data_IF_336605193415
#
_entry.id   IF_336605193415
#
_cell.length_a   1.000
_cell.length_b   1.000
_cell.length_c   1.000
_cell.angle_alpha   90.00
_cell.angle_beta   90.00
_cell.angle_gamma   90.00
#
_symmetry.space_group_name_H-M   'P 1'
#
loop_
_entity.id
_entity.type
_entity.pdbx_description
1 polymer ?
#
# COMPACT_ATOMS: atom_id res chain seq x y z
N UNK A 1 14.25 0.44 -3.56
CA UNK A 1 13.83 2.25 -2.97
C UNK A 1 13.84 3.19 -3.67
N UNK A 2 13.31 2.83 -4.90
CA UNK A 2 12.47 4.55 -5.97
C UNK A 2 11.53 4.44 -5.20
N UNK A 3 10.35 3.92 -5.28
CA UNK A 3 9.04 4.31 -4.76
C UNK A 3 8.82 4.95 -3.75
N UNK A 4 9.58 5.06 -2.57
CA UNK A 4 9.30 6.10 -1.51
C UNK A 4 10.05 7.57 -2.30
N UNK A 5 11.36 7.50 -2.14
CA UNK A 5 11.86 9.02 -3.48
C UNK A 5 11.08 9.38 -4.51
N UNK A 6 10.20 8.49 -5.16
CA UNK A 6 9.62 9.10 -6.30
C UNK A 6 8.35 10.05 -5.49
N UNK A 7 7.34 9.06 -4.63
CA UNK A 7 6.13 9.87 -3.74
C UNK A 7 6.95 10.71 -3.07
N UNK A 8 7.86 10.61 -2.45
CA UNK A 8 8.05 12.34 -1.80
C UNK A 8 8.01 13.51 -2.93
N UNK A 9 9.21 12.88 -3.76
CA UNK A 9 9.64 13.89 -5.35
C UNK A 9 7.67 14.63 -5.73
N UNK A 10 7.25 13.76 -6.33
CA UNK A 10 5.81 14.36 -6.82
C UNK A 10 4.86 14.87 -5.88
N UNK A 11 5.20 14.13 -4.68
CA UNK A 11 3.98 14.93 -3.75
C UNK A 11 4.43 16.37 -3.39
N UNK A 12 6.00 17.04 -3.35
CA UNK A 12 6.04 18.27 -3.43
C UNK A 12 5.82 19.18 -4.19
N UNK A 13 5.22 18.54 -5.55
CA UNK A 13 4.96 19.67 -6.68
C UNK A 13 3.49 19.69 -6.50
N UNK A 14 2.76 19.13 -5.14
CA UNK A 14 1.43 19.31 -5.56
C UNK A 14 0.94 20.48 -4.89
N UNK A 15 -0.12 21.14 -5.15
CA UNK A 15 -0.88 22.54 -3.97
C UNK A 15 -1.73 22.36 -3.44
N UNK A 16 -1.85 22.66 -2.50
CA UNK A 16 -3.04 22.49 -1.32
C UNK A 16 -4.19 22.50 -1.68
N UNK A 17 -4.99 21.26 -1.24
CA UNK A 17 -6.25 20.33 -2.56
C UNK A 17 -6.07 19.27 -3.24
N UNK A 18 -4.84 19.22 -3.75
CA UNK A 18 -4.71 18.21 -4.52
C UNK A 18 -4.34 16.69 -4.06
N UNK A 19 -4.44 15.73 -4.99
CA UNK A 19 -4.12 14.65 -4.24
C UNK A 19 -3.22 14.09 -5.43
N UNK A 20 -2.50 13.08 -4.40
CA UNK A 20 -1.47 12.36 -5.67
C UNK A 20 -1.84 10.79 -5.19
N UNK A 21 -1.91 10.79 -6.21
CA UNK A 21 -2.31 8.52 -6.78
C UNK A 21 -1.38 8.01 -7.14
N UNK A 22 -0.92 6.97 -6.25
CA UNK A 22 0.03 5.83 -6.82
C UNK A 22 -0.77 4.82 -6.95
N UNK A 23 -0.24 4.03 -7.97
CA UNK A 23 -0.26 2.22 -8.86
C UNK A 23 0.40 2.06 -9.00
N UNK A 24 0.10 0.59 -9.05
CA UNK A 24 2.00 -0.14 -9.28
C UNK A 24 1.62 -0.62 -11.28
N UNK A 25 2.60 -0.29 -11.98
CA UNK A 25 2.17 -0.28 -13.26
C UNK A 25 1.28 -1.59 -14.07
N UNK A 26 1.07 -2.75 -12.99
CA UNK A 26 -0.04 -3.97 -13.80
C UNK A 26 -1.10 -3.27 -13.04
N UNK A 27 -1.87 -2.12 -13.08
CA UNK A 27 -2.86 -1.77 -12.46
C UNK A 27 -3.69 -1.04 -13.99
N UNK A 28 -4.70 -1.34 -14.20
CA UNK A 28 -5.63 -0.73 -15.20
C UNK A 28 -7.25 -0.17 -14.46
N UNK A 29 -7.32 1.47 -14.41
CA UNK A 29 -8.61 1.51 -13.99
C UNK A 29 -9.55 1.09 -14.75
N UNK A 30 -11.13 1.07 -13.70
CA UNK A 30 -11.94 0.04 -14.30
C UNK A 30 -13.27 1.36 -14.18
N UNK A 31 -13.10 2.07 -13.15
CA UNK A 31 -14.08 3.16 -12.42
C UNK A 31 -13.00 3.98 -11.97
N UNK A 32 -14.07 5.18 -11.46
CA UNK A 32 -13.88 6.53 -11.29
C UNK A 32 -13.19 6.65 -9.87
N UNK A 33 -11.68 6.77 -9.73
CA UNK A 33 -10.96 7.26 -8.38
C UNK A 33 -12.29 7.99 -7.69
N UNK A 34 -12.95 8.92 -7.78
CA UNK A 34 -13.23 9.84 -7.33
C UNK A 34 -14.30 9.02 -5.98
N UNK A 35 -14.22 7.89 -6.36
CA UNK A 35 -14.91 7.00 -5.31
C UNK A 35 -14.39 6.54 -4.11
N UNK A 36 -12.69 6.56 -4.33
CA UNK A 36 -11.95 6.40 -3.47
C UNK A 36 -11.80 7.88 -2.34
N UNK A 37 -11.89 9.08 -3.19
CA UNK A 37 -11.72 10.14 -2.63
C UNK A 37 -12.62 10.21 -1.98
N UNK A 38 -14.25 10.34 -2.43
CA UNK A 38 -14.99 10.38 -1.44
C UNK A 38 -15.28 9.62 -0.51
N UNK A 39 -14.74 8.58 -0.18
CA UNK A 39 -14.30 7.59 0.93
C UNK A 39 -13.89 8.17 1.75
N UNK A 40 -12.17 8.56 1.17
CA UNK A 40 -11.28 9.29 2.60
C UNK A 40 -11.59 10.46 3.04
N UNK A 41 -12.34 11.39 1.95
CA UNK A 41 -12.96 12.69 2.71
C UNK A 41 -14.22 12.38 3.84
N UNK A 42 -15.00 11.58 3.49
CA UNK A 42 -15.86 11.14 4.54
C UNK A 42 -15.38 10.45 6.05
N UNK A 43 -13.71 9.96 5.74
CA UNK A 43 -12.94 9.24 6.93
C UNK A 43 -12.35 10.59 7.63
N UNK A 44 -12.35 11.49 6.77
CA UNK A 44 -11.57 12.64 7.13
C UNK A 44 -10.30 12.45 7.37
N UNK A 45 -9.77 11.46 6.05
CA UNK A 45 -8.01 11.48 6.05
C UNK A 45 -7.50 11.74 4.76
N UNK A 46 -6.07 11.86 5.56
CA UNK A 46 -5.23 12.68 4.30
C UNK A 46 -4.51 11.48 3.42
N UNK A 47 -4.65 10.48 3.83
CA UNK A 47 -3.99 8.97 3.79
C UNK A 47 -4.77 8.11 3.64
N UNK A 48 -5.00 7.67 2.26
CA UNK A 48 -6.02 6.39 1.97
C UNK A 48 -4.81 5.84 1.43
N UNK A 49 -5.04 4.12 2.64
CA UNK A 49 -4.24 2.82 2.00
C UNK A 49 -4.87 1.77 2.83
N UNK A 50 -4.45 0.60 1.65
CA UNK A 50 -5.57 -1.15 1.63
C UNK A 50 -5.06 -1.64 2.20
N UNK A 51 -5.71 -2.91 2.94
CA UNK A 51 -5.39 -3.74 4.07
C UNK A 51 -4.90 -5.16 2.70
N UNK A 52 -4.16 -6.08 2.89
CA UNK A 52 -3.95 -7.08 2.57
C UNK A 52 -5.39 -7.98 3.47
N UNK A 53 -5.59 -9.28 2.60
CA UNK A 53 -6.65 -10.35 3.46
C UNK A 53 -5.82 -10.72 4.61
N UNK A 54 -6.79 -11.01 5.60
CA UNK A 54 -6.51 -10.93 6.99
C UNK A 54 -5.27 -12.18 7.56
N UNK A 55 -5.33 -13.10 6.75
CA UNK A 55 -3.59 -13.99 6.66
C UNK A 55 -2.72 -13.25 6.18
N UNK A 56 -2.81 -12.77 5.35
CA UNK A 56 -1.40 -12.51 5.18
C UNK A 56 -0.86 -10.87 6.30
N UNK A 57 -0.06 -11.76 7.63
CA UNK A 57 0.05 -10.96 8.51
C UNK A 57 1.22 -10.49 8.33
N UNK A 58 2.10 -9.46 9.41
CA UNK A 58 3.25 -8.65 8.91
C UNK A 58 4.44 -9.56 9.33
N UNK A 59 4.35 -10.57 10.12
CA UNK A 59 5.65 -11.32 10.57
C UNK A 59 5.38 -12.41 9.48
N UNK A 60 4.59 -12.59 8.68
CA UNK A 60 5.40 -13.73 7.82
C UNK A 60 6.07 -12.31 6.21
N UNK A 61 5.88 -11.57 6.54
CA UNK A 61 6.33 -10.77 5.15
C UNK A 61 7.17 -9.75 5.26
N UNK A 62 7.47 -9.50 7.06
CA UNK A 62 8.36 -8.27 7.16
C UNK A 62 9.73 -9.49 7.77
N UNK A 63 10.89 -8.91 7.57
CA UNK A 63 11.67 -9.42 8.48
C UNK A 63 12.08 -8.82 9.76
N UNK A 64 12.37 -9.34 10.42
CA UNK A 64 12.59 -9.32 12.37
C UNK A 64 13.31 -7.67 12.41
N UNK A 65 14.35 -7.34 11.69
CA UNK A 65 15.19 -6.40 11.68
C UNK A 65 13.93 -4.62 11.42
N UNK A 66 13.40 -5.28 9.96
CA UNK A 66 12.15 -4.18 10.08
C UNK A 66 11.89 -3.86 11.13
N UNK A 67 11.23 -4.84 12.03
CA UNK A 67 10.35 -4.70 13.15
C UNK A 67 11.46 -4.06 14.04
N UNK A 68 12.58 -4.29 14.34
CA UNK A 68 13.09 -4.20 15.86
C UNK A 68 13.33 -2.17 15.49
N UNK A 69 14.23 -2.32 14.11
CA UNK A 69 14.72 -0.73 13.65
C UNK A 69 13.62 0.52 13.30
N UNK A 70 12.32 -0.30 12.90
CA UNK A 70 11.19 0.57 13.16
C UNK A 70 10.48 0.60 14.27
N UNK A 71 10.98 0.25 15.75
CA UNK A 71 10.31 0.17 16.85
C UNK A 71 8.68 -0.33 17.01
N UNK A 72 8.61 -1.16 15.98
CA UNK A 72 7.46 -2.22 15.71
C UNK A 72 7.54 -3.54 16.02
N UNK A 73 8.32 -3.80 17.17
CA UNK A 73 8.52 -5.61 17.56
C UNK A 73 7.88 -5.86 18.55
N UNK A 74 6.70 -5.75 18.29
CA UNK A 74 5.29 -6.56 19.32
C UNK A 74 4.08 -7.13 18.50
N UNK A 75 3.55 -7.87 19.48
CA UNK A 75 2.10 -8.97 18.73
C UNK A 75 1.40 -7.65 17.91
N UNK A 76 1.35 -6.33 18.25
CA UNK A 76 0.29 -5.35 18.11
C UNK A 76 0.54 -4.92 16.51
N UNK A 77 1.77 -5.28 16.19
CA UNK A 77 2.04 -4.99 14.81
C UNK A 77 2.14 -6.25 14.48
N UNK A 78 2.83 -7.72 14.54
CA UNK A 78 3.33 -8.73 13.82
C UNK A 78 2.21 -9.55 13.60
N UNK A 79 1.30 -9.33 14.27
CA UNK A 79 -0.04 -10.33 14.15
C UNK A 79 -1.31 -9.24 13.60
N UNK A 80 -1.44 -9.16 12.83
CA UNK A 80 -1.82 -7.95 12.02
C UNK A 80 -1.64 -8.13 10.45
N UNK A 81 -2.61 -8.26 9.68
CA UNK A 81 -2.71 -7.82 8.48
C UNK A 81 -1.94 -6.70 7.96
N UNK A 82 -0.80 -7.00 6.31
CA UNK A 82 -0.22 -5.75 5.66
C UNK A 82 -0.96 -4.92 5.24
N UNK A 83 -0.65 -3.58 5.06
CA UNK A 83 -1.15 -2.71 4.36
C UNK A 83 -0.39 -2.92 2.74
N UNK A 84 -1.62 -3.20 1.91
CA UNK A 84 -0.93 -2.85 0.26
C UNK A 84 0.44 -2.11 0.14
N UNK A 85 1.22 -2.13 -0.66
CA UNK A 85 2.22 -1.61 -1.33
C UNK A 85 1.76 -0.66 -2.55
N UNK A 86 0.90 -1.73 -2.94
CA UNK A 86 1.09 -1.04 -4.75
C UNK A 86 -0.30 -0.24 -5.00
N UNK A 87 -1.00 0.72 -4.04
CA UNK A 87 -1.88 1.30 -4.05
C UNK A 87 -1.97 2.54 -3.21
N UNK A 88 -2.11 3.95 -3.19
CA UNK A 88 -2.28 4.91 -2.03
C UNK A 88 -3.32 5.99 -2.71
N UNK A 89 -3.56 6.63 -2.09
CA UNK A 89 -4.25 7.94 -2.18
C UNK A 89 -3.59 9.30 -1.13
N UNK A 90 -2.94 10.39 -1.50
CA UNK A 90 -2.46 11.03 -0.67
C UNK A 90 -2.80 12.42 -1.20
N UNK A 91 -3.52 13.14 0.13
CA UNK A 91 -4.16 14.57 -0.04
C UNK A 91 -3.07 15.67 0.44
N UNK A 92 -2.77 16.63 0.25
CA UNK A 92 -2.03 17.61 0.06
C UNK A 92 -2.23 17.88 1.66
N UNK A 93 -0.98 18.03 2.83
CA UNK A 93 -1.31 18.27 4.37
C UNK A 93 0.21 17.86 4.63
N UNK A 94 0.40 18.84 5.91
CA UNK A 94 1.55 18.93 6.48
C UNK A 94 2.16 17.20 7.00
N UNK A 95 0.63 16.79 7.49
CA UNK A 95 0.99 15.37 8.48
C UNK A 95 0.77 14.39 6.68
N UNK A 96 0.82 14.39 5.52
CA UNK A 96 1.43 13.57 4.76
C UNK A 96 2.40 13.41 4.48
N UNK A 97 3.30 15.35 4.27
CA UNK A 97 4.81 15.61 4.07
C UNK A 97 5.75 14.66 5.31
N UNK A 98 5.24 14.75 6.48
CA UNK A 98 6.24 14.52 7.50
C UNK A 98 5.77 12.53 7.61
N UNK A 99 4.63 12.14 7.29
CA UNK A 99 4.40 10.73 7.00
C UNK A 99 5.51 10.29 6.01
N UNK A 100 5.72 10.72 4.89
CA UNK A 100 6.64 10.01 3.55
C UNK A 100 7.75 10.83 3.68
N UNK A 101 8.43 11.67 4.56
CA UNK A 101 9.53 12.13 4.91
C UNK A 101 10.25 11.05 5.64
N UNK A 102 8.95 10.51 6.73
CA UNK A 102 9.55 8.92 7.55
C UNK A 102 9.86 7.69 6.82
N UNK A 103 8.98 7.82 5.91
CA UNK A 103 8.58 6.10 5.24
C UNK A 103 9.91 6.35 4.29
N UNK A 104 10.70 7.25 3.89
CA UNK A 104 11.86 7.70 3.29
C UNK A 104 13.09 7.42 4.11
N UNK A 105 12.75 7.77 4.66
CA UNK A 105 14.00 8.00 6.29
C UNK A 105 14.15 6.18 6.31
N UNK A 106 13.58 5.20 6.69
CA UNK A 106 13.27 4.14 6.65
C UNK A 106 13.64 3.44 5.36
N UNK A 107 13.47 3.64 4.43
CA UNK A 107 13.49 2.94 3.43
C UNK A 107 14.70 3.32 2.78
N UNK A 108 15.75 4.18 3.28
CA UNK A 108 17.19 4.67 3.38
C UNK A 108 18.19 3.31 3.77
N UNK A 109 17.35 3.03 4.58
CA UNK A 109 18.18 1.99 5.84
C UNK A 109 18.14 0.09 5.10
N UNK A 110 19.75 -0.12 4.63
CA UNK A 110 19.69 -1.40 4.15
C UNK A 110 18.90 -2.28 5.12
N UNK A 111 19.41 -2.68 6.24
CA UNK A 111 19.17 -3.62 7.42
C UNK A 111 17.43 -3.57 7.44
N UNK A 112 16.35 -2.51 6.79
CA UNK A 112 15.15 -2.59 6.77
C UNK A 112 14.87 -2.73 5.64
N UNK A 113 15.26 -2.65 4.25
CA UNK A 113 14.83 -2.46 3.18
C UNK A 113 15.22 -3.70 2.65
N UNK A 114 16.12 -4.35 2.89
CA UNK A 114 16.89 -5.27 1.74
C UNK A 114 16.62 -6.74 2.62
N UNK A 115 16.64 -7.91 1.91
CA UNK A 115 16.56 -9.12 1.99
C UNK A 115 17.80 -9.34 2.78
N UNK A 116 19.10 -8.92 3.45
CA UNK A 116 20.11 -9.00 3.96
C UNK A 116 19.65 -9.91 5.08
N UNK A 117 20.61 -10.27 5.97
CA UNK A 117 20.49 -11.66 7.53
C UNK A 117 20.48 -10.03 8.40
N UNK A 118 19.37 -10.54 9.61
CA UNK A 118 19.31 -9.96 10.62
C UNK A 118 20.59 -9.38 11.51
N UNK A 119 20.33 -8.35 12.22
CA UNK A 119 21.79 -7.46 12.46
C UNK A 119 21.01 -7.12 13.79
N UNK A 120 19.92 -7.26 14.24
CA UNK A 120 19.50 -7.24 15.05
C UNK A 120 19.85 -7.84 16.69
N UNK A 121 20.34 -9.22 16.78
CA UNK A 121 20.16 -10.51 17.36
C UNK A 121 19.11 -11.06 17.55
N UNK A 122 18.05 -10.88 16.89
CA UNK A 122 16.69 -12.00 16.65
C UNK A 122 16.10 -12.29 15.10
N UNK A 123 15.92 -13.77 15.70
CA UNK A 123 15.66 -14.56 14.30
C UNK A 123 14.44 -13.90 13.74
N UNK A 124 14.06 -13.91 12.20
CA UNK A 124 12.54 -14.24 12.15
C UNK A 124 11.60 -14.79 12.53
N UNK A 125 10.52 -14.23 12.52
CA UNK A 125 8.85 -15.39 12.92
C UNK A 125 9.24 -16.44 12.33
N UNK A 126 8.54 -17.67 13.52
CA UNK A 126 8.78 -18.95 13.02
C UNK A 126 8.26 -19.33 11.50
N UNK A 127 6.79 -18.64 11.00
CA UNK A 127 6.37 -18.92 10.19
C UNK A 127 6.50 -17.67 8.70
N UNK A 128 7.91 -17.31 9.00
CA UNK A 128 8.23 -15.74 8.41
C UNK A 128 8.47 -16.42 6.85
N UNK A 129 7.74 -15.80 5.63
CA UNK A 129 7.95 -16.54 4.04
C UNK A 129 9.08 -15.42 3.44
N UNK A 130 9.14 -14.29 3.13
CA UNK A 130 9.38 -13.29 2.61
C UNK A 130 9.31 -12.02 3.27
N UNK A 131 10.44 -11.23 2.98
CA UNK A 131 10.37 -9.49 3.34
C UNK A 131 10.01 -8.78 1.97
N UNK A 132 8.98 -8.16 1.93
CA UNK A 132 8.25 -7.17 1.01
C UNK A 132 9.05 -6.05 0.50
N UNK A 133 9.68 -5.60 1.11
CA UNK A 133 10.84 -4.52 1.21
C UNK A 133 10.13 -3.01 1.40
N UNK A 134 10.16 -2.25 0.54
CA UNK A 134 8.82 -1.28 0.55
C UNK A 134 7.40 -1.31 0.77
N UNK A 135 6.81 -2.38 0.52
CA UNK A 135 6.14 -2.63 0.91
C UNK A 135 5.69 -3.00 2.94
N UNK A 136 6.64 -3.19 2.95
CA UNK A 136 6.96 -3.79 4.28
C UNK A 136 7.19 -2.86 5.22
N UNK A 137 7.77 -1.76 4.90
CA UNK A 137 7.91 -0.45 5.05
C UNK A 137 6.59 0.50 5.73
N UNK A 138 5.86 0.32 4.54
CA UNK A 138 4.67 1.37 4.07
C UNK A 138 3.94 0.75 5.36
N UNK A 139 3.58 -0.46 5.05
CA UNK A 139 2.80 -1.15 6.12
C UNK A 139 2.93 -1.16 7.70
N UNK A 140 4.34 -1.38 8.67
CA UNK A 140 4.27 -0.21 9.53
C UNK A 140 4.42 0.83 9.97
N UNK A 141 4.72 1.67 9.02
CA UNK A 141 4.23 2.89 8.78
C UNK A 141 2.87 3.27 8.76
N UNK A 142 1.76 2.43 8.49
CA UNK A 142 0.54 2.81 8.58
C UNK A 142 0.03 2.21 9.66
N UNK A 143 0.41 1.56 10.43
CA UNK A 143 0.02 1.16 11.48
C UNK A 143 0.96 1.82 12.38
N UNK A 144 1.99 2.33 12.62
CA UNK A 144 2.77 3.19 13.84
C UNK A 144 1.75 4.60 13.70
N UNK A 145 1.19 5.08 12.82
CA UNK A 145 0.33 5.99 12.37
C UNK A 145 -1.19 5.85 12.90
N UNK A 146 -1.17 5.04 13.23
CA UNK A 146 -2.76 4.17 13.45
C UNK A 146 -3.75 4.75 12.27
N UNK A 147 -3.23 4.61 11.19
CA UNK A 147 -3.65 4.89 10.12
C UNK A 147 -5.32 4.05 9.73
N UNK A 148 -6.41 4.20 9.37
CA UNK A 148 -8.08 3.91 9.24
C UNK A 148 -7.43 2.74 7.92
N UNK A 149 -7.24 1.69 7.44
CA UNK A 149 -7.04 1.08 6.37
C UNK A 149 -8.71 0.81 6.02
N UNK A 150 -8.01 0.77 4.39
CA UNK A 150 -9.33 -0.06 3.33
C UNK A 150 -9.62 -0.96 2.89
N UNK A 151 -10.55 -1.45 2.01
CA UNK A 151 -10.49 -2.79 1.11
C UNK A 151 -9.53 -2.80 -0.03
N UNK A 152 -8.92 -3.67 -0.80
CA UNK A 152 -8.32 -3.60 -2.04
C UNK A 152 -9.00 -3.04 -3.02
N UNK A 153 -8.53 -2.07 -3.82
CA UNK A 153 -10.07 -1.36 -4.37
C UNK A 153 -9.61 -1.89 -5.82
N UNK A 154 -8.71 -2.95 -5.94
CA UNK A 154 -8.79 -4.07 -6.95
C UNK A 154 -9.96 -5.39 -7.22
N UNK A 155 -9.78 -6.06 -8.11
CA UNK A 155 -10.64 -7.78 -8.21
C UNK A 155 -10.09 -8.48 -7.23
N UNK A 156 -9.38 -8.73 -6.07
CA UNK A 156 -9.09 -8.84 -4.63
C UNK A 156 -10.06 -8.66 -4.11
N UNK A 157 -10.16 -7.20 -3.73
CA UNK A 157 -10.63 -6.87 -2.72
C UNK A 157 -12.39 -7.26 -2.53
N UNK A 158 -12.84 -7.61 -3.71
CA UNK A 158 -13.96 -8.18 -3.88
C UNK A 158 -14.42 -9.51 -3.41
N UNK A 159 -12.78 -10.57 -3.64
CA UNK A 159 -12.87 -11.90 -3.35
C UNK A 159 -12.44 -12.20 -1.92
N UNK A 160 -11.89 -11.15 -1.34
CA UNK A 160 -11.30 -11.27 0.23
C UNK A 160 -12.26 -10.83 1.40
N UNK A 161 -11.94 -11.56 2.53
CA UNK A 161 -12.02 -11.35 3.49
C UNK A 161 -11.45 -10.28 4.64
N UNK A 162 -11.96 -9.34 4.82
CA UNK A 162 -11.46 -8.22 5.57
C UNK A 162 -12.43 -7.88 7.04
N UNK A 163 -11.54 -7.02 8.04
CA UNK A 163 -11.74 -7.19 9.34
C UNK A 163 -13.40 -6.27 8.56
N UNK A 164 -14.05 -6.00 10.38
CA UNK A 164 -15.72 -5.39 9.75
C UNK A 164 -15.17 -3.92 9.54
N UNK A 165 -14.54 -3.24 10.32
CA UNK A 165 -14.67 -2.14 9.85
C UNK A 165 -13.87 -1.73 8.89
N UNK A 166 -12.92 -2.43 8.27
CA UNK A 166 -12.51 -2.13 6.96
C UNK A 166 -13.88 -2.66 5.69
N UNK A 167 -14.32 -3.26 5.95
CA UNK A 167 -15.81 -3.62 5.07
C UNK A 167 -16.52 -2.06 5.03
N UNK A 168 -17.23 -2.14 6.26
CA UNK A 168 -17.56 -0.55 6.27
C UNK A 168 -17.49 0.67 6.20
N UNK A 169 -16.07 0.35 6.11
CA UNK A 169 -15.52 2.14 5.83
C UNK A 169 -15.46 1.95 3.89
N UNK A 170 -15.06 0.78 3.43
CA UNK A 170 -15.37 0.49 2.01
C UNK A 170 -16.11 0.80 1.09
N UNK A 171 -16.84 1.57 1.19
CA UNK A 171 -18.33 1.85 0.21
C UNK A 171 -18.14 2.17 -1.44
N UNK A 172 -16.69 1.48 -1.49
CA UNK A 172 -16.11 1.69 -3.48
C UNK A 172 -16.61 0.75 -4.01
N UNK A 173 -16.88 0.73 -5.08
CA UNK A 173 -17.13 -0.65 -6.00
C UNK A 173 -15.31 -0.65 -6.56
N UNK A 174 -15.35 -1.65 -7.14
CA UNK A 174 -13.96 -1.79 -7.93
C UNK A 174 -13.59 -0.79 -8.89
N UNK A 175 -12.41 -0.46 -8.49
CA UNK A 175 -12.02 0.62 -9.12
C UNK A 175 -10.28 0.21 -9.80
N UNK A 176 -9.59 -0.71 -9.77
CA UNK A 176 -8.78 -1.44 -10.43
C UNK A 176 -8.71 -2.50 -10.86
N UNK A 177 -8.62 -2.80 -11.98
CA UNK A 177 -7.88 -3.82 -12.31
C UNK A 177 -6.64 -4.29 -12.62
N UNK A 178 -6.04 -5.45 -11.59
CA UNK A 178 -4.41 -5.58 -10.92
C UNK A 178 -4.14 -6.90 -12.08
N UNK A 179 -3.27 -6.12 -13.44
CA UNK A 179 -2.58 -8.02 -13.75
C UNK A 179 -1.41 -7.60 -13.37
N UNK A 180 -0.29 -8.72 -13.15
CA UNK A 180 0.92 -8.54 -13.84
C UNK A 180 0.78 -9.47 -14.85
N UNK A 181 1.16 -8.79 -16.27
CA UNK A 181 1.21 -9.31 -17.38
C UNK A 181 2.12 -10.46 -17.17
N UNK A 182 1.91 -11.42 -17.73
CA UNK A 182 2.51 -12.74 -18.08
C UNK A 182 2.26 -12.73 -19.75
N UNK A 183 3.70 -13.11 -20.40
CA UNK A 183 4.11 -13.10 -22.15
C UNK A 183 2.44 -13.13 -22.83
N UNK A 184 1.70 -14.18 -22.17
CA UNK A 184 0.05 -14.59 -22.85
C UNK A 184 -1.13 -13.76 -22.83
N UNK A 185 -1.08 -12.64 -21.83
CA UNK A 185 -2.07 -11.68 -21.63
C UNK A 185 -1.91 -10.78 -22.29
N UNK A 186 -1.36 -10.15 -23.13
CA UNK A 186 -1.15 -9.05 -23.99
C UNK A 186 -3.08 -9.65 -24.98
N UNK A 187 -3.00 -10.41 -25.20
CA UNK A 187 -4.16 -10.49 -26.16
C UNK A 187 -5.83 -10.44 -25.74
N UNK A 188 -5.66 -10.14 -24.58
CA UNK A 188 -6.93 -10.29 -23.36
C UNK A 188 -7.29 -8.61 -22.95
N UNK A 189 -5.58 -8.13 -23.21
CA UNK A 189 -5.38 -6.66 -22.46
C UNK A 189 -5.86 -5.85 -24.16
N UNK A 190 -5.30 -6.21 -24.96
CA UNK A 190 -6.11 -5.31 -26.42
C UNK A 190 -7.59 -5.54 -26.51
N UNK A 191 -8.27 -7.02 -26.32
CA UNK A 191 -9.62 -6.56 -26.19
C UNK A 191 -10.69 -5.92 -25.04
N UNK A 192 -9.77 -5.96 -23.50
CA UNK A 192 -10.45 -4.98 -23.10
C UNK A 192 -10.25 -3.75 -23.21
N UNK A 193 -9.34 -2.93 -23.45
CA UNK A 193 -8.99 -1.85 -23.95
C UNK A 193 -9.64 -1.41 -25.02
N UNK A 194 -10.49 -2.35 -26.02
CA UNK A 194 -11.43 -2.54 -27.30
C UNK A 194 -12.44 -1.71 -26.53
N UNK A 195 -13.13 -2.26 -25.69
CA UNK A 195 -14.36 -2.63 -25.19
C UNK A 195 -14.49 -1.04 -24.06
N UNK A 196 -13.37 -0.12 -23.53
CA UNK A 196 -13.59 1.06 -22.71
C UNK A 196 -13.28 1.94 -23.53
N UNK A 197 -13.27 2.31 -24.31
CA UNK A 197 -12.77 3.46 -25.16
C UNK A 197 -11.47 3.51 -24.99
N UNK A 198 -10.36 5.03 -25.82
CA UNK A 198 -9.61 5.25 -25.40
C UNK A 198 -9.41 6.30 -24.37
N UNK A 199 -8.86 5.74 -23.14
CA UNK A 199 -8.31 6.41 -22.04
C UNK A 199 -6.89 6.72 -22.30
N UNK A 200 -6.60 7.75 -22.60
CA UNK A 200 -5.45 8.30 -22.88
C UNK A 200 -4.91 8.68 -21.01
N UNK A 201 -3.95 7.80 -20.82
CA UNK A 201 -3.22 8.15 -19.58
C UNK A 201 -1.84 9.25 -19.90
#
# INVERSE_FOLDING_TARGET
MWKPYFLNKAYKELQDGDYLIYTDAGSIYINKIQYLIDCMEKEEMDIMTFSLEREMLERKYNKRDAFVLMGCDSPEYADTPQSIGGYVVLKKSPFVEKFLKEDLEYAQDPRIITEQENTQGKPNYPDFVVHRHDQAVWSLMVKKYHLKRFRDPSQFGMQNSYEKEVEERSTFPQIIDSHRMNVGSRFELSWRRSKLGKIYI
#
